data_IF_940696033117
#
_entry.id   IF_940696033117
#
_cell.length_a   1.000
_cell.length_b   1.000
_cell.length_c   1.000
_cell.angle_alpha   90.00
_cell.angle_beta   90.00
_cell.angle_gamma   90.00
#
_symmetry.space_group_name_H-M   'P 1'
#
loop_
_entity.id
_entity.type
_entity.pdbx_description
1 polymer ?
#
# COMPACT_ATOMS: atom_id res chain seq x y z
N UNK A 1 21.20 -25.36 -57.80
CA UNK A 1 19.66 -24.63 -56.39
C UNK A 1 20.40 -24.27 -54.99
N UNK A 2 20.64 -23.21 -54.51
CA UNK A 2 21.57 -22.81 -53.27
C UNK A 2 20.27 -23.07 -51.84
N UNK A 3 20.87 -24.18 -51.14
CA UNK A 3 19.65 -24.58 -50.14
C UNK A 3 19.99 -23.81 -49.23
N UNK A 4 19.93 -22.33 -48.83
CA UNK A 4 19.63 -21.42 -47.60
C UNK A 4 19.59 -22.40 -46.19
N UNK A 5 20.88 -22.67 -46.01
CA UNK A 5 20.72 -23.81 -44.51
C UNK A 5 19.76 -22.16 -43.69
N UNK A 6 18.64 -22.69 -43.27
CA UNK A 6 18.09 -21.70 -42.03
C UNK A 6 18.87 -22.04 -40.76
N UNK A 7 19.34 -21.25 -40.10
CA UNK A 7 20.18 -21.39 -38.82
C UNK A 7 19.23 -22.10 -37.71
N UNK A 8 19.63 -23.39 -37.49
CA UNK A 8 18.73 -24.02 -36.28
C UNK A 8 19.35 -23.74 -34.63
N UNK A 9 18.43 -22.80 -34.00
CA UNK A 9 18.74 -22.28 -32.75
C UNK A 9 18.41 -23.22 -31.65
N UNK A 10 19.63 -23.54 -31.10
CA UNK A 10 19.01 -24.77 -30.42
C UNK A 10 18.04 -24.09 -29.19
N UNK A 11 17.13 -25.07 -28.26
CA UNK A 11 16.56 -24.46 -27.33
C UNK A 11 17.51 -24.19 -25.71
N UNK A 12 16.92 -23.12 -25.17
CA UNK A 12 17.80 -22.51 -24.51
C UNK A 12 17.72 -23.33 -23.12
N UNK A 13 16.60 -24.10 -22.72
CA UNK A 13 17.10 -25.09 -21.71
C UNK A 13 17.39 -26.16 -21.65
N UNK A 14 17.26 -27.26 -22.78
CA UNK A 14 17.80 -28.19 -22.77
C UNK A 14 19.44 -28.65 -23.98
N UNK A 15 19.07 -27.71 -24.25
CA UNK A 15 20.37 -27.52 -25.97
C UNK A 15 20.63 -28.82 -26.40
N UNK A 16 20.54 -29.73 -26.63
CA UNK A 16 20.41 -31.17 -27.19
C UNK A 16 19.22 -31.99 -27.72
N UNK A 17 18.40 -32.09 -27.60
CA UNK A 17 16.72 -32.67 -27.42
C UNK A 17 15.68 -31.89 -27.49
N UNK A 18 16.00 -30.76 -28.49
CA UNK A 18 15.01 -29.61 -28.99
C UNK A 18 15.48 -28.55 -29.98
N UNK A 19 14.96 -28.64 -31.08
CA UNK A 19 15.50 -27.77 -32.08
C UNK A 19 14.27 -26.43 -31.37
N UNK A 20 15.12 -24.98 -31.40
CA UNK A 20 14.10 -24.01 -31.03
C UNK A 20 13.45 -23.72 -31.54
N UNK A 21 11.76 -23.44 -31.57
CA UNK A 21 10.85 -23.49 -32.74
C UNK A 21 9.71 -22.11 -32.39
N UNK A 22 10.12 -21.89 -31.05
CA UNK A 22 9.12 -20.56 -30.41
C UNK A 22 10.35 -19.43 -29.64
N UNK A 23 10.28 -18.62 -30.39
CA UNK A 23 11.01 -16.89 -29.53
C UNK A 23 10.10 -16.78 -28.68
N UNK A 24 10.86 -16.15 -27.56
CA UNK A 24 9.75 -15.32 -26.20
C UNK A 24 9.72 -13.75 -26.49
N UNK A 25 8.94 -12.92 -27.13
CA UNK A 25 9.50 -11.47 -27.84
C UNK A 25 9.67 -10.77 -26.45
N UNK A 26 9.15 -11.56 -25.04
CA UNK A 26 9.54 -10.95 -23.69
C UNK A 26 11.05 -10.65 -23.07
N UNK A 27 11.71 -12.56 -23.58
CA UNK A 27 12.74 -12.07 -22.57
C UNK A 27 13.69 -12.80 -23.99
N UNK A 28 13.37 -12.69 -25.28
CA UNK A 28 14.62 -13.10 -26.46
C UNK A 28 15.07 -14.81 -26.69
N UNK A 29 14.30 -15.65 -25.46
CA UNK A 29 14.75 -17.04 -25.47
C UNK A 29 14.40 -17.41 -26.78
N UNK A 30 14.72 -18.43 -27.15
CA UNK A 30 14.04 -19.53 -27.98
C UNK A 30 14.19 -20.87 -27.14
N UNK A 31 12.58 -21.72 -27.59
CA UNK A 31 12.60 -23.16 -26.41
C UNK A 31 11.73 -23.71 -27.70
N UNK A 32 12.20 -24.56 -27.12
CA UNK A 32 11.39 -26.08 -28.16
C UNK A 32 9.95 -25.97 -27.30
N UNK A 33 9.19 -27.14 -27.87
CA UNK A 33 7.74 -27.19 -27.76
C UNK A 33 7.17 -27.18 -26.18
N UNK A 34 7.96 -28.07 -25.75
CA UNK A 34 8.06 -28.29 -24.05
C UNK A 34 8.23 -27.14 -23.34
N UNK A 35 9.37 -26.99 -23.52
CA UNK A 35 9.70 -25.70 -22.43
C UNK A 35 8.96 -24.04 -22.92
N UNK A 36 8.53 -24.17 -23.97
CA UNK A 36 7.70 -22.91 -24.05
C UNK A 36 6.56 -22.84 -23.14
N UNK A 37 6.00 -24.26 -23.13
CA UNK A 37 5.10 -24.23 -22.43
C UNK A 37 5.18 -23.81 -21.16
N UNK A 38 6.06 -24.66 -20.29
CA UNK A 38 6.67 -24.79 -18.82
C UNK A 38 7.31 -23.01 -18.80
N UNK A 39 7.65 -22.47 -19.79
CA UNK A 39 8.40 -20.93 -19.65
C UNK A 39 7.07 -19.87 -19.35
N UNK A 40 5.99 -20.31 -20.27
CA UNK A 40 4.87 -19.26 -20.16
C UNK A 40 4.46 -19.80 -18.46
N UNK A 41 3.71 -21.21 -18.67
CA UNK A 41 3.14 -21.44 -17.03
C UNK A 41 3.95 -20.84 -15.81
N UNK A 42 5.42 -20.75 -15.60
CA UNK A 42 6.52 -19.80 -14.92
C UNK A 42 5.80 -18.78 -14.85
N UNK A 43 6.01 -17.72 -15.94
CA UNK A 43 5.16 -16.47 -16.47
C UNK A 43 3.84 -16.53 -15.97
N UNK A 44 2.69 -17.40 -16.08
CA UNK A 44 1.99 -17.35 -15.14
C UNK A 44 1.65 -17.57 -13.95
N UNK A 45 2.26 -18.15 -13.00
CA UNK A 45 2.86 -18.30 -11.68
C UNK A 45 3.45 -17.02 -11.14
N UNK A 46 4.42 -16.62 -11.63
CA UNK A 46 4.82 -15.07 -11.10
C UNK A 46 4.36 -14.12 -11.37
N UNK A 47 3.13 -14.00 -12.34
CA UNK A 47 2.24 -12.61 -12.47
C UNK A 47 1.28 -12.96 -11.46
N UNK A 48 0.55 -14.62 -10.92
CA UNK A 48 0.03 -14.43 -10.01
C UNK A 48 0.09 -13.79 -8.49
N UNK A 49 1.60 -14.26 -8.12
CA UNK A 49 2.07 -13.77 -7.23
C UNK A 49 1.86 -12.47 -7.05
N UNK A 50 2.61 -11.49 -8.04
CA UNK A 50 2.36 -10.48 -8.07
C UNK A 50 1.49 -9.30 -7.89
N UNK A 51 -0.13 -10.16 -8.24
CA UNK A 51 -1.37 -9.55 -8.20
C UNK A 51 -1.59 -10.02 -7.10
N UNK A 52 -1.67 -11.06 -6.13
CA UNK A 52 -1.39 -11.26 -4.84
C UNK A 52 -1.07 -10.28 -3.81
N UNK A 53 0.66 -9.86 -4.01
CA UNK A 53 1.20 -9.16 -3.32
C UNK A 53 0.69 -7.78 -3.62
N UNK A 54 0.34 -7.10 -5.04
CA UNK A 54 -0.21 -5.98 -5.01
C UNK A 54 -1.80 -5.68 -4.33
N UNK A 55 -2.86 -6.91 -4.21
CA UNK A 55 -3.83 -6.69 -3.40
C UNK A 55 -3.84 -6.76 -1.93
N UNK A 56 -2.81 -7.33 -1.81
CA UNK A 56 -1.88 -6.84 0.18
C UNK A 56 -1.61 -5.81 0.15
N UNK A 57 -0.84 -5.45 -0.63
CA UNK A 57 -0.33 -3.95 -0.48
C UNK A 57 -1.40 -2.73 -0.64
N UNK A 58 -2.51 -2.95 -1.46
CA UNK A 58 -3.57 -2.33 -1.04
C UNK A 58 -4.76 -1.96 -0.60
N UNK A 59 -4.67 -3.52 0.58
CA UNK A 59 -5.19 -3.46 1.54
C UNK A 59 -4.71 -2.86 2.56
N UNK A 60 -3.52 -3.14 3.01
CA UNK A 60 -2.59 -2.46 3.81
C UNK A 60 -2.21 -0.94 3.69
N UNK A 61 -2.55 -0.08 2.69
CA UNK A 61 -2.62 0.96 2.91
C UNK A 61 -4.08 1.79 2.84
N UNK A 62 -4.89 0.85 2.49
CA UNK A 62 -6.16 1.11 2.84
C UNK A 62 -6.58 1.39 4.72
N UNK A 63 -6.03 -0.03 5.29
CA UNK A 63 -5.94 0.04 6.40
C UNK A 63 -5.16 1.00 7.55
N UNK A 64 -4.47 1.38 6.72
CA UNK A 64 -3.17 2.56 7.31
C UNK A 64 -3.76 3.70 7.54
N UNK A 65 -4.37 4.16 6.22
CA UNK A 65 -4.71 5.38 5.64
C UNK A 65 -6.10 5.48 7.20
N UNK A 66 -7.21 4.37 7.06
CA UNK A 66 -8.19 4.46 8.19
C UNK A 66 -7.91 4.62 9.30
N UNK A 67 -6.73 3.65 10.24
CA UNK A 67 -5.76 3.75 11.28
C UNK A 67 -5.71 5.76 11.16
N UNK A 68 -4.88 6.12 10.54
CA UNK A 68 -4.30 7.61 10.82
C UNK A 68 -5.43 8.38 10.71
N UNK A 69 -7.11 8.56 9.89
CA UNK A 69 -7.84 9.53 9.96
C UNK A 69 -8.64 9.04 11.57
N UNK A 70 -8.72 7.95 11.68
CA UNK A 70 -8.94 7.35 12.95
C UNK A 70 -8.39 8.26 14.56
N UNK A 71 -6.94 8.35 14.62
CA UNK A 71 -6.41 8.58 15.10
C UNK A 71 -6.31 10.39 15.41
N UNK A 72 -6.29 10.97 14.08
CA UNK A 72 -6.29 12.11 13.57
C UNK A 72 -7.55 12.81 14.47
N UNK A 73 -8.81 12.40 14.13
CA UNK A 73 -10.08 12.34 14.86
C UNK A 73 -10.45 12.73 16.41
N UNK A 74 -9.69 11.88 16.80
CA UNK A 74 -9.64 11.48 18.60
C UNK A 74 -8.60 12.66 19.09
N UNK A 75 -7.51 12.99 18.50
CA UNK A 75 -6.74 13.81 19.08
C UNK A 75 -7.75 15.06 18.80
N UNK A 76 -7.95 15.59 17.32
CA UNK A 76 -9.14 16.78 17.43
C UNK A 76 -10.20 16.94 18.28
N UNK A 77 -10.78 15.85 18.87
CA UNK A 77 -11.74 15.50 20.10
C UNK A 77 -10.98 15.91 21.50
N UNK A 78 -10.15 15.39 21.51
CA UNK A 78 -9.11 15.56 23.11
C UNK A 78 -8.73 17.30 22.85
N UNK A 79 -8.18 17.99 22.16
CA UNK A 79 -7.91 19.00 21.98
C UNK A 79 -8.75 19.84 22.23
N UNK A 80 -10.76 19.56 21.59
CA UNK A 80 -11.61 20.41 21.98
C UNK A 80 -12.33 19.73 23.43
N UNK A 81 -12.09 18.93 23.77
CA UNK A 81 -12.40 18.51 25.16
C UNK A 81 -11.34 19.38 26.17
N UNK A 82 -9.88 19.41 25.55
CA UNK A 82 -8.83 20.60 26.48
C UNK A 82 -9.12 21.59 26.68
N UNK A 83 -9.40 22.82 25.49
CA UNK A 83 -10.42 23.58 25.25
C UNK A 83 -11.29 24.08 26.20
N UNK A 84 -11.93 23.39 26.09
CA UNK A 84 -13.53 23.64 26.63
C UNK A 84 -13.58 23.54 28.14
N UNK A 85 -12.74 22.57 28.75
CA UNK A 85 -12.60 22.09 30.37
C UNK A 85 -11.48 23.53 30.85
N UNK A 86 -10.62 23.83 30.31
CA UNK A 86 -10.06 25.19 30.32
C UNK A 86 -10.66 26.47 30.38
N UNK A 87 -11.54 26.84 29.20
CA UNK A 87 -13.31 27.60 28.89
C UNK A 87 -13.59 27.61 30.83
N UNK A 88 -13.99 26.66 30.53
CA UNK A 88 -15.25 26.24 32.19
C UNK A 88 -14.29 26.49 33.29
N UNK A 89 -13.32 25.83 33.42
CA UNK A 89 -12.66 26.58 35.06
C UNK A 89 -12.53 27.88 35.17
N UNK A 90 -12.14 28.57 34.02
CA UNK A 90 -11.76 30.26 33.90
C UNK A 90 -13.07 30.83 33.83
N UNK A 91 -13.98 30.39 33.17
CA UNK A 91 -15.28 30.96 33.65
C UNK A 91 -15.99 31.17 34.97
N UNK A 92 -16.03 29.79 35.68
CA UNK A 92 -16.30 29.57 37.09
C UNK A 92 -15.40 30.29 37.89
N UNK A 93 -13.96 30.21 37.61
CA UNK A 93 -12.98 30.49 38.90
C UNK A 93 -13.79 32.41 38.85
N UNK A 94 -13.57 33.35 37.28
CA UNK A 94 -14.05 34.56 37.24
C UNK A 94 -15.25 34.48 37.83
N UNK A 95 -16.69 33.83 37.75
CA UNK A 95 -17.53 34.53 38.45
C UNK A 95 -17.70 34.30 40.00
N UNK A 96 -16.94 33.00 40.70
CA UNK A 96 -16.54 32.83 41.94
C UNK A 96 -15.84 34.04 42.66
N UNK A 97 -14.88 34.84 41.64
CA UNK A 97 -13.57 36.29 41.86
C UNK A 97 -15.08 37.36 42.21
N UNK A 98 -16.11 37.26 41.27
CA UNK A 98 -16.86 38.14 40.89
C UNK A 98 -17.86 38.79 42.22
N UNK A 99 -18.23 37.18 42.08
CA UNK A 99 -19.13 36.99 43.83
C UNK A 99 -18.90 37.65 45.32
N UNK A 100 -17.15 37.14 45.42
CA UNK A 100 -16.79 37.58 46.32
C UNK A 100 -16.54 38.85 46.89
N UNK A 101 -16.12 39.89 45.59
CA UNK A 101 -15.91 41.22 45.05
C UNK A 101 -17.33 42.01 45.59
N UNK A 102 -18.52 41.39 45.16
CA UNK A 102 -19.87 41.88 45.40
C UNK A 102 -19.96 41.47 46.88
N UNK A 103 -19.78 41.04 47.70
CA UNK A 103 -19.90 40.58 48.69
C UNK A 103 -18.85 41.56 49.62
N UNK A 104 -17.74 41.59 49.36
CA UNK A 104 -16.84 42.76 50.29
C UNK A 104 -17.01 44.16 49.76
N UNK A 105 -17.75 44.20 48.98
CA UNK A 105 -17.64 46.12 48.73
C UNK A 105 -19.20 46.45 49.45
N UNK A 106 -20.30 45.30 48.98
CA UNK A 106 -21.53 45.69 50.08
C UNK A 106 -21.55 45.64 51.24
N UNK A 107 -19.87 45.42 52.33
CA UNK A 107 -19.76 45.20 53.93
C UNK A 107 -19.32 46.83 53.92
N UNK A 108 -18.71 47.81 53.05
CA UNK A 108 -17.64 48.81 53.50
C UNK A 108 -18.55 49.88 52.67
#
# INVERSE_FOLDING_TARGET
MSHSSVPKVPCVTCDRNGMGIFKCEGCAQVFCRKHSTEHRDRLTHQLDELVIEHDALQKSIAEHNDEQNTYQQLLEKINTWERDAIAKIQRTANEARQQVNKLTNEKT
#
